data_IF_415513505809
#
_entry.id   IF_415513505809
#
_cell.length_a   1.000
_cell.length_b   1.000
_cell.length_c   1.000
_cell.angle_alpha   90.00
_cell.angle_beta   90.00
_cell.angle_gamma   90.00
#
_symmetry.space_group_name_H-M   'P 1'
#
loop_
_entity.id
_entity.type
_entity.pdbx_description
1 polymer ?
#
# COMPACT_ATOMS: atom_id res chain seq x y z
N UNK A 1 4.30 -19.19 -13.85
CA UNK A 1 2.81 -19.08 -14.39
C UNK A 1 2.78 -18.16 -15.58
N UNK A 2 2.98 -16.73 -15.16
CA UNK A 2 3.13 -15.57 -16.12
C UNK A 2 3.52 -15.80 -17.36
N UNK A 3 4.89 -16.24 -17.60
CA UNK A 3 6.03 -16.51 -18.66
C UNK A 3 5.58 -17.74 -19.79
N UNK A 4 4.65 -18.58 -18.90
CA UNK A 4 3.97 -20.19 -19.73
C UNK A 4 2.63 -19.65 -20.32
N UNK A 5 1.97 -19.11 -19.83
CA UNK A 5 0.79 -18.08 -20.39
C UNK A 5 1.15 -17.49 -21.47
N UNK A 6 2.24 -16.70 -21.23
CA UNK A 6 2.71 -16.01 -22.73
C UNK A 6 3.33 -16.84 -23.76
N UNK A 7 3.82 -17.48 -23.50
CA UNK A 7 4.15 -18.36 -24.40
C UNK A 7 3.44 -19.40 -25.29
N UNK A 8 1.99 -19.62 -24.99
CA UNK A 8 1.04 -20.26 -25.16
C UNK A 8 0.24 -19.18 -25.96
N UNK A 9 0.73 -17.94 -26.62
CA UNK A 9 0.21 -17.02 -27.16
C UNK A 9 -0.92 -16.20 -26.34
N UNK A 10 -1.26 -15.79 -25.09
CA UNK A 10 -2.20 -15.52 -23.55
C UNK A 10 -1.93 -13.68 -24.19
N UNK A 11 -3.24 -12.81 -25.11
CA UNK A 11 -2.95 -11.48 -24.93
C UNK A 11 -2.62 -11.00 -23.68
N UNK A 12 -2.24 -9.51 -23.99
CA UNK A 12 -1.59 -9.14 -22.96
C UNK A 12 -2.81 -8.72 -21.67
N UNK A 13 -4.34 -8.58 -22.52
CA UNK A 13 -5.11 -7.64 -21.82
C UNK A 13 -5.54 -8.94 -20.48
N UNK A 14 -5.61 -10.17 -21.11
CA UNK A 14 -5.46 -11.26 -20.02
C UNK A 14 -4.40 -11.60 -19.23
N UNK A 15 -3.44 -11.40 -19.37
CA UNK A 15 -1.70 -11.57 -18.78
C UNK A 15 -1.98 -10.83 -17.76
N UNK A 16 -2.85 -9.69 -17.24
CA UNK A 16 -2.83 -7.97 -16.87
C UNK A 16 -4.29 -8.85 -16.15
N UNK A 17 -4.86 -9.48 -16.06
CA UNK A 17 -5.59 -10.02 -15.55
C UNK A 17 -5.24 -11.17 -14.47
N UNK A 18 -4.99 -11.82 -15.04
CA UNK A 18 -4.43 -12.74 -14.28
C UNK A 18 -3.66 -12.04 -13.20
N UNK A 19 -2.22 -11.30 -13.57
CA UNK A 19 -1.69 -10.60 -12.94
C UNK A 19 -2.51 -9.91 -11.31
N UNK A 20 -3.45 -9.12 -12.01
CA UNK A 20 -4.51 -8.56 -10.99
C UNK A 20 -5.38 -9.36 -10.23
N UNK A 21 -5.69 -10.44 -10.30
CA UNK A 21 -6.06 -11.86 -9.44
C UNK A 21 -5.41 -12.31 -8.61
N UNK A 22 -4.18 -13.33 -9.32
CA UNK A 22 -3.16 -14.05 -8.48
C UNK A 22 -2.13 -13.59 -7.92
N UNK A 23 -1.49 -12.72 -8.17
CA UNK A 23 0.11 -12.34 -8.07
C UNK A 23 -0.13 -10.96 -7.15
N UNK A 24 -1.16 -10.02 -7.25
CA UNK A 24 -1.32 -8.53 -7.16
C UNK A 24 -1.87 -8.71 -5.43
N UNK A 25 -2.94 -9.61 -4.80
CA UNK A 25 -3.21 -9.40 -4.38
C UNK A 25 -2.53 -10.25 -2.82
N UNK A 26 -1.51 -11.29 -3.63
CA UNK A 26 -0.41 -12.25 -2.87
C UNK A 26 0.74 -11.10 -2.59
N UNK A 27 1.18 -9.97 -3.12
CA UNK A 27 1.91 -9.20 -2.79
C UNK A 27 1.29 -7.52 -1.95
N UNK A 28 0.22 -7.55 -2.18
CA UNK A 28 -0.93 -6.43 -1.08
C UNK A 28 -1.54 -7.11 0.31
N UNK A 29 -1.13 -8.66 0.28
CA UNK A 29 -1.76 -9.36 1.84
C UNK A 29 -1.24 -9.00 2.57
N UNK A 30 -2.09 -8.47 3.86
CA UNK A 30 -1.37 -7.97 5.21
C UNK A 30 -0.63 -6.90 4.88
N UNK A 31 -0.49 -6.05 3.56
CA UNK A 31 0.23 -4.60 3.60
C UNK A 31 0.06 -3.92 4.45
N UNK A 32 -1.13 -3.28 5.04
CA UNK A 32 -1.19 -2.53 5.73
C UNK A 32 -0.96 -2.67 7.35
N UNK A 33 0.07 -4.01 7.96
CA UNK A 33 0.45 -4.07 9.28
C UNK A 33 2.03 -4.20 8.61
N UNK A 34 2.57 -4.37 7.81
CA UNK A 34 3.93 -4.63 7.28
C UNK A 34 5.03 -3.32 6.59
N UNK A 35 3.81 -2.74 5.78
CA UNK A 35 4.96 -1.92 4.61
C UNK A 35 5.18 -0.77 5.14
N UNK A 36 4.81 -0.08 5.96
CA UNK A 36 5.35 1.57 6.55
C UNK A 36 7.10 0.79 7.76
N UNK A 37 6.88 -0.44 7.46
CA UNK A 37 7.83 -0.73 8.38
C UNK A 37 9.31 -1.69 7.43
N UNK A 38 8.55 -1.57 6.20
CA UNK A 38 9.99 -1.91 5.23
C UNK A 38 11.17 -0.92 4.96
N UNK A 39 12.48 -1.56 5.01
CA UNK A 39 13.37 -0.39 4.27
C UNK A 39 13.30 -0.18 2.74
N UNK A 40 13.93 0.35 1.97
CA UNK A 40 14.04 1.30 0.74
C UNK A 40 14.88 0.36 -0.11
N UNK A 41 15.42 -1.55 0.49
CA UNK A 41 15.95 -2.17 -0.43
C UNK A 41 14.83 -2.89 -0.46
N UNK A 42 14.00 -3.58 0.80
CA UNK A 42 12.82 -4.36 0.81
C UNK A 42 11.78 -3.73 -0.64
N UNK A 43 11.65 -2.35 -0.28
CA UNK A 43 10.43 -2.17 -1.29
C UNK A 43 10.67 -2.20 -2.60
N UNK A 44 12.13 -1.67 -2.96
CA UNK A 44 12.74 -2.23 -4.04
C UNK A 44 12.70 -3.64 -4.76
N UNK A 45 12.96 -4.93 -3.64
CA UNK A 45 12.63 -6.04 -3.84
C UNK A 45 11.54 -6.43 -4.46
N UNK A 46 10.26 -5.71 -3.52
CA UNK A 46 8.97 -6.08 -3.72
C UNK A 46 8.77 -5.52 -5.11
N UNK A 47 9.12 -4.34 -5.55
CA UNK A 47 8.64 -3.63 -6.52
C UNK A 47 9.66 -4.50 -7.79
N UNK A 48 10.07 -5.23 -7.97
CA UNK A 48 11.45 -5.83 -8.79
C UNK A 48 10.06 -6.87 -8.78
N UNK A 49 9.30 -7.78 -8.43
CA UNK A 49 8.27 -8.60 -8.91
C UNK A 49 7.44 -7.86 -9.97
N UNK A 50 6.78 -6.72 -9.25
CA UNK A 50 5.70 -6.05 -10.74
C UNK A 50 6.64 -5.75 -11.89
N UNK A 51 7.73 -5.37 -11.85
CA UNK A 51 8.31 -5.06 -12.81
C UNK A 51 9.03 -6.07 -14.05
N UNK A 52 8.92 -6.97 -13.16
CA UNK A 52 9.34 -8.78 -13.97
C UNK A 52 7.71 -9.49 -14.48
N UNK A 53 7.03 -8.40 -13.51
CA UNK A 53 5.99 -9.18 -14.44
C UNK A 53 4.96 -8.35 -15.33
N UNK A 54 5.31 -6.71 -15.45
CA UNK A 54 5.04 -5.82 -16.50
C UNK A 54 5.81 -6.28 -17.86
N UNK A 55 7.28 -6.84 -17.49
CA UNK A 55 7.82 -7.23 -18.90
C UNK A 55 7.38 -8.28 -19.77
N UNK A 56 6.97 -9.27 -19.36
CA UNK A 56 6.13 -10.49 -19.13
C UNK A 56 4.74 -9.94 -19.82
N UNK A 57 4.27 -8.97 -19.28
CA UNK A 57 2.97 -8.75 -19.65
C UNK A 57 2.96 -8.14 -21.36
N UNK A 58 3.79 -7.31 -21.46
CA UNK A 58 4.50 -6.37 -22.62
C UNK A 58 4.87 -6.57 -23.37
N UNK A 59 6.32 -7.53 -22.64
CA UNK A 59 7.22 -8.21 -23.90
C UNK A 59 8.31 -7.24 -24.83
N UNK A 60 8.07 -7.72 -26.13
CA UNK A 60 8.81 -6.55 -27.10
C UNK A 60 8.22 -4.72 -27.12
N UNK A 61 6.80 -5.06 -26.27
CA UNK A 61 6.47 -3.39 -26.34
C UNK A 61 6.73 -2.55 -24.78
N UNK A 62 7.57 -3.60 -23.73
CA UNK A 62 8.19 -2.77 -22.55
C UNK A 62 9.35 -2.05 -23.07
N UNK A 63 9.14 -0.92 -23.20
CA UNK A 63 10.13 -0.05 -22.96
C UNK A 63 10.49 0.79 -22.04
N UNK A 64 9.83 1.08 -20.54
CA UNK A 64 10.17 1.59 -19.01
C UNK A 64 9.24 1.39 -18.34
N UNK A 65 9.54 1.38 -16.98
CA UNK A 65 8.37 1.17 -16.18
C UNK A 65 7.60 2.53 -15.89
N UNK A 66 7.98 3.24 -15.61
CA UNK A 66 6.79 4.49 -15.87
C UNK A 66 6.10 4.64 -17.13
N UNK A 67 6.38 4.14 -18.22
CA UNK A 67 5.33 3.82 -19.39
C UNK A 67 4.49 2.46 -19.44
N UNK A 68 5.36 1.35 -18.53
CA UNK A 68 4.36 0.48 -18.41
C UNK A 68 3.14 0.94 -17.24
N UNK A 69 3.51 1.32 -16.20
CA UNK A 69 2.29 1.97 -15.33
C UNK A 69 1.06 2.07 -16.38
N UNK A 70 1.64 3.50 -17.09
CA UNK A 70 1.11 4.42 -17.90
C UNK A 70 -0.45 3.32 -19.22
N UNK A 71 0.70 2.48 -19.55
CA UNK A 71 -0.12 1.34 -20.77
C UNK A 71 -0.75 0.66 -20.28
N UNK A 72 0.01 -0.04 -18.74
CA UNK A 72 -1.42 -1.41 -18.28
C UNK A 72 -2.14 -0.30 -17.24
N UNK A 73 -2.21 0.83 -16.64
CA UNK A 73 -2.95 1.79 -16.00
C UNK A 73 -3.43 1.27 -14.68
N UNK A 74 -2.10 0.84 -14.13
CA UNK A 74 -1.45 0.13 -12.79
C UNK A 74 -0.69 1.02 -12.11
N UNK A 75 -1.23 1.63 -10.50
CA UNK A 75 -0.11 2.42 -9.55
C UNK A 75 1.28 1.00 -9.57
N UNK A 76 1.80 1.96 -9.17
CA UNK A 76 3.20 1.64 -8.48
C UNK A 76 2.65 0.73 -6.95
N UNK A 77 3.84 0.13 -6.53
CA UNK A 77 3.27 -0.44 -5.58
C UNK A 77 3.42 -0.39 -4.53
N UNK A 78 4.06 0.93 -4.13
CA UNK A 78 3.96 1.59 -2.84
C UNK A 78 3.18 2.79 -2.45
N UNK A 79 2.57 3.25 -3.94
CA UNK A 79 1.39 4.00 -3.97
C UNK A 79 0.02 2.99 -3.60
N UNK A 80 0.33 2.05 -3.87
CA UNK A 80 -1.27 0.59 -3.44
C UNK A 80 -0.87 0.46 -1.72
N UNK A 81 0.10 0.19 -1.28
CA UNK A 81 -0.03 0.11 0.04
C UNK A 81 0.02 1.11 0.49
N UNK A 82 0.17 2.47 0.69
CA UNK A 82 -0.32 3.85 1.01
C UNK A 82 -1.75 3.37 0.52
N UNK A 83 -2.24 3.73 -0.25
CA UNK A 83 -3.88 3.16 -0.58
C UNK A 83 -4.47 2.29 0.71
N UNK A 84 -4.00 1.17 0.64
CA UNK A 84 -4.09 -0.33 1.41
C UNK A 84 -4.71 0.28 2.93
N UNK A 85 -2.91 1.11 3.37
CA UNK A 85 -3.29 1.66 4.54
C UNK A 85 -3.91 2.35 4.93
N UNK A 86 -4.29 3.82 4.13
CA UNK A 86 -5.55 4.47 4.03
C UNK A 86 -7.10 4.02 4.56
N UNK A 87 -7.13 2.79 3.18
CA UNK A 87 -8.55 2.17 3.55
C UNK A 87 -8.71 1.53 4.87
N UNK A 88 -7.85 0.80 5.59
CA UNK A 88 -7.70 -0.13 6.63
C UNK A 88 -7.60 0.72 7.59
N UNK A 89 -7.04 2.18 7.84
CA UNK A 89 -7.22 3.08 9.17
C UNK A 89 -8.57 4.09 9.05
N UNK A 90 -9.42 3.68 7.65
CA UNK A 90 -10.98 3.89 7.66
C UNK A 90 -11.92 3.13 8.32
N UNK A 91 -11.55 1.66 7.68
CA UNK A 91 -12.24 1.24 8.01
C UNK A 91 -12.26 0.46 9.89
N UNK A 92 -11.02 0.91 10.65
CA UNK A 92 -10.36 1.02 11.58
C UNK A 92 -11.66 1.86 13.05
N UNK A 93 -11.59 3.14 12.14
CA UNK A 93 -12.21 4.52 13.23
C UNK A 93 -14.07 3.95 12.83
N UNK A 94 -14.36 3.07 11.80
CA UNK A 94 -15.77 2.86 11.62
C UNK A 94 -15.90 1.82 12.54
N UNK A 95 -15.08 0.59 12.46
CA UNK A 95 -15.31 -0.48 13.21
C UNK A 95 -15.13 -0.64 14.86
N UNK A 96 -16.77 -0.53 15.85
CA UNK A 96 -16.50 -0.55 17.06
C UNK A 96 -15.52 -1.97 17.72
N UNK A 97 -15.69 -3.14 16.97
CA UNK A 97 -14.59 -4.01 17.83
C UNK A 97 -13.50 -3.63 17.45
N UNK A 98 -12.59 -2.97 16.71
CA UNK A 98 -10.89 -3.07 16.01
C UNK A 98 -11.00 -1.37 16.61
N UNK A 99 -11.58 -0.71 16.73
CA UNK A 99 -11.86 0.95 17.23
C UNK A 99 -10.54 1.15 18.39
N UNK A 100 -10.74 0.50 19.66
CA UNK A 100 -9.80 0.41 20.29
C UNK A 100 -8.12 0.24 19.64
N UNK A 101 -7.62 -0.38 18.93
CA UNK A 101 -6.40 -0.70 18.20
C UNK A 101 -5.73 1.33 17.95
N UNK A 102 -6.54 1.73 17.91
CA UNK A 102 -6.33 3.16 17.41
C UNK A 102 -6.81 4.11 19.09
N UNK A 103 -5.92 4.84 18.67
CA UNK A 103 -5.96 5.86 20.58
C UNK A 103 -7.55 6.67 20.21
N UNK A 104 -7.68 6.99 21.40
CA UNK A 104 -9.10 7.86 21.39
C UNK A 104 -9.27 9.09 20.75
N UNK A 105 -9.95 9.80 20.13
CA UNK A 105 -10.39 11.16 19.51
C UNK A 105 -10.30 11.94 20.49
N UNK A 106 -9.52 13.06 19.78
CA UNK A 106 -8.85 13.99 20.72
C UNK A 106 -10.64 14.89 20.55
N UNK A 107 -10.61 15.38 22.18
CA UNK A 107 -11.81 16.43 23.14
C UNK A 107 -11.65 18.06 21.94
N UNK A 108 -13.26 18.03 21.74
CA UNK A 108 -12.96 19.58 20.78
C UNK A 108 -12.71 20.21 21.66
N UNK A 109 -11.48 21.13 20.73
CA UNK A 109 -10.85 22.59 21.71
C UNK A 109 -11.92 23.31 22.31
N UNK A 110 -11.42 24.05 23.34
CA UNK A 110 -12.30 25.24 23.42
C UNK A 110 -12.59 26.84 22.85
N UNK A 111 -11.52 26.17 21.64
CA UNK A 111 -11.26 27.24 20.61
C UNK A 111 -10.50 26.74 18.78
N UNK A 112 -11.71 26.78 17.61
CA UNK A 112 -11.88 26.10 16.30
C UNK A 112 -9.42 26.89 16.25
N UNK A 113 -9.06 25.75 15.57
CA UNK A 113 -7.91 25.85 15.47
C UNK A 113 -7.58 25.87 14.05
N UNK A 114 -7.31 26.06 12.94
CA UNK A 114 -6.42 25.86 11.67
C UNK A 114 -6.30 24.52 11.53
N UNK A 115 -5.97 23.55 12.94
CA UNK A 115 -5.61 22.32 12.23
C UNK A 115 -5.72 21.90 13.69
N UNK A 116 -6.44 20.76 13.35
CA UNK A 116 -6.97 19.83 14.85
C UNK A 116 -7.01 18.13 14.61
N UNK A 117 -5.70 17.80 15.21
CA UNK A 117 -5.75 16.39 15.37
C UNK A 117 -7.05 15.42 15.22
N UNK A 118 -6.93 14.53 14.45
CA UNK A 118 -8.53 13.61 14.59
C UNK A 118 -8.23 12.76 16.31
N UNK A 119 -6.93 11.85 16.80
CA UNK A 119 -6.52 11.17 17.29
C UNK A 119 -5.92 11.68 18.18
N UNK A 120 -5.93 11.34 19.07
CA UNK A 120 -4.49 11.67 20.58
C UNK A 120 -3.52 11.33 19.88
N UNK A 121 -2.43 12.24 19.67
CA UNK A 121 -0.87 11.70 19.21
C UNK A 121 -0.64 10.32 20.42
N UNK A 122 0.00 9.79 19.89
CA UNK A 122 1.46 9.31 20.16
C UNK A 122 2.19 9.29 20.73
N UNK A 123 2.75 9.10 22.27
CA UNK A 123 3.91 9.88 23.29
C UNK A 123 5.10 8.88 22.07
N UNK A 124 5.89 10.29 21.98
CA UNK A 124 7.28 9.54 21.63
C UNK A 124 7.77 8.42 21.65
N UNK A 125 7.85 7.82 19.88
CA UNK A 125 8.27 6.26 19.97
C UNK A 125 9.63 6.09 20.63
N UNK A 126 9.85 5.04 21.33
CA UNK A 126 11.00 4.77 22.23
C UNK A 126 12.38 4.19 21.13
N UNK A 127 11.34 3.39 19.94
CA UNK A 127 12.53 2.72 18.71
C UNK A 127 11.92 3.27 17.84
N UNK A 128 12.48 3.40 16.31
CA UNK A 128 12.41 3.37 15.01
C UNK A 128 11.57 2.24 14.73
N UNK A 129 11.98 0.99 15.04
CA UNK A 129 11.06 -0.40 15.31
C UNK A 129 9.39 0.08 14.97
N UNK A 130 9.35 0.72 16.71
CA UNK A 130 7.92 1.11 16.64
C UNK A 130 7.21 2.33 15.77
N UNK A 131 7.86 3.36 15.59
CA UNK A 131 7.61 4.34 15.31
C UNK A 131 7.19 4.40 13.56
N UNK A 132 8.22 3.04 13.20
CA UNK A 132 7.44 2.68 11.32
C UNK A 132 6.83 1.77 11.34
N UNK A 133 6.10 1.15 12.56
CA UNK A 133 5.20 0.41 12.64
C UNK A 133 3.66 0.91 12.41
N UNK A 134 2.74 -0.10 12.33
CA UNK A 134 1.26 0.17 11.47
C UNK A 134 0.19 1.34 11.69
N UNK A 135 0.32 0.69 13.21
CA UNK A 135 -0.55 1.65 14.07
C UNK A 135 -0.19 3.46 14.18
N UNK A 136 1.73 3.86 14.68
CA UNK A 136 1.52 4.87 14.55
C UNK A 136 1.87 5.95 13.59
N UNK A 137 2.33 5.25 12.02
CA UNK A 137 2.26 5.69 11.01
C UNK A 137 0.83 5.64 10.42
N UNK A 138 -0.49 4.91 11.06
CA UNK A 138 -1.76 4.91 11.22
C UNK A 138 -2.26 6.68 11.30
N UNK A 139 -1.87 6.69 13.08
CA UNK A 139 -2.28 7.77 13.37
C UNK A 139 -1.78 9.05 13.20
N UNK A 140 -0.40 9.02 12.24
CA UNK A 140 -0.04 10.18 11.99
C UNK A 140 -0.75 10.30 10.25
N UNK A 141 -0.99 9.43 9.49
CA UNK A 141 -1.99 9.51 8.41
C UNK A 141 -2.94 10.15 8.66
N UNK A 142 -3.72 9.67 9.54
CA UNK A 142 -4.78 9.94 9.85
C UNK A 142 -5.29 11.71 10.49
N UNK A 143 -4.14 11.95 11.54
CA UNK A 143 -4.02 13.38 11.63
C UNK A 143 -3.60 14.57 10.81
N UNK A 144 -3.16 13.79 9.35
CA UNK A 144 -2.21 15.06 8.56
C UNK A 144 -3.30 15.47 7.70
#
# INVERSE_FOLDING_TARGET
MLRRLRSLGTPAGDLKAVYTSFILPSLLYASPVWSSSLNKSQQQQLEKVQKRAYRVILGPAYTSYNNALTTLSLPRLTAMYEQALSKFGEGLLRNPRHRHLLPPDVPPPARATRHQNKLVPLRAPRTDRYRQSAVPTLVRKINT
#
